data_IF_925199743276
#
_entry.id   IF_925199743276
#
_cell.length_a   1.000
_cell.length_b   1.000
_cell.length_c   1.000
_cell.angle_alpha   90.00
_cell.angle_beta   90.00
_cell.angle_gamma   90.00
#
_symmetry.space_group_name_H-M   'P 1'
#
loop_
_entity.id
_entity.type
_entity.pdbx_description
1 polymer ?
#
# COMPACT_ATOMS: atom_id res chain seq x y z
N UNK A 1 2.57 -3.69 14.54
CA UNK A 1 2.99 -3.56 12.76
C UNK A 1 3.93 -2.25 12.42
N UNK A 2 5.62 -2.48 12.37
CA UNK A 2 6.07 -1.97 12.33
C UNK A 2 6.01 -1.36 10.72
N UNK A 3 7.03 -0.55 10.36
CA UNK A 3 7.97 -0.73 8.72
C UNK A 3 7.95 -1.66 8.13
N UNK A 4 9.05 -2.31 8.51
CA UNK A 4 9.55 -3.71 8.41
C UNK A 4 8.84 -4.63 8.10
N UNK A 5 7.58 -5.10 8.86
CA UNK A 5 6.47 -5.61 8.52
C UNK A 5 5.29 -5.23 7.02
N UNK A 6 5.50 -3.86 7.24
CA UNK A 6 4.27 -3.43 5.92
C UNK A 6 5.27 -3.73 4.68
N UNK A 7 6.64 -3.70 4.84
CA UNK A 7 7.52 -3.23 3.35
C UNK A 7 7.23 -5.29 3.11
N UNK A 8 8.05 -6.05 4.06
CA UNK A 8 7.55 -6.97 4.43
C UNK A 8 6.26 -7.65 3.30
N UNK A 9 5.34 -7.55 3.43
CA UNK A 9 4.21 -7.65 3.05
C UNK A 9 3.74 -7.00 1.60
N UNK A 10 4.15 -5.73 1.63
CA UNK A 10 4.32 -5.75 0.30
C UNK A 10 5.19 -6.24 -0.35
N UNK A 11 6.04 -6.58 -0.27
CA UNK A 11 7.09 -7.59 -0.93
C UNK A 11 6.17 -8.99 -1.47
N UNK A 12 5.56 -9.66 -0.28
CA UNK A 12 5.56 -10.65 -1.08
C UNK A 12 4.10 -11.03 -1.79
N UNK A 13 3.34 -9.36 -1.42
CA UNK A 13 2.59 -9.42 -2.38
C UNK A 13 2.41 -8.57 -4.18
N UNK A 14 3.98 -8.13 -4.70
CA UNK A 14 4.01 -7.88 -5.30
C UNK A 14 3.57 -8.30 -6.69
N UNK A 15 3.08 -9.23 -7.06
CA UNK A 15 2.66 -10.22 -8.30
C UNK A 15 1.15 -9.86 -8.40
N UNK A 16 0.55 -9.59 -6.98
CA UNK A 16 -0.62 -8.90 -6.63
C UNK A 16 -0.81 -7.62 -7.35
N UNK A 17 0.10 -7.00 -7.08
CA UNK A 17 0.07 -5.47 -7.25
C UNK A 17 0.44 -5.43 -8.69
N UNK A 18 1.66 -5.96 -9.17
CA UNK A 18 2.06 -6.39 -10.30
C UNK A 18 0.57 -6.23 -11.73
N UNK A 19 -0.08 -7.07 -11.31
CA UNK A 19 -1.57 -7.68 -11.86
C UNK A 19 -2.49 -6.78 -12.23
N UNK A 20 -2.29 -5.59 -11.44
CA UNK A 20 -3.63 -4.58 -11.46
C UNK A 20 -2.25 -2.89 -12.06
N UNK A 21 -1.37 -3.05 -12.15
CA UNK A 21 -0.79 -2.34 -12.84
C UNK A 21 0.18 -1.21 -11.60
N UNK A 22 0.48 -2.06 -11.16
CA UNK A 22 1.62 -1.21 -10.03
C UNK A 22 2.61 -1.41 -10.48
N UNK A 23 3.56 -0.55 -10.59
CA UNK A 23 4.70 -0.16 -11.00
C UNK A 23 5.64 0.53 -9.52
N UNK A 24 5.37 0.76 -8.97
CA UNK A 24 5.89 1.40 -7.50
C UNK A 24 4.93 1.31 -6.63
N UNK A 25 5.51 0.93 -5.01
CA UNK A 25 4.80 1.27 -4.26
C UNK A 25 5.54 1.31 -2.83
N UNK A 26 5.12 2.96 -2.20
CA UNK A 26 6.27 3.31 -0.92
C UNK A 26 5.40 3.78 0.01
N UNK A 27 5.87 3.63 1.08
CA UNK A 27 5.61 3.60 2.24
C UNK A 27 6.06 4.95 2.98
N UNK A 28 5.33 6.37 3.19
CA UNK A 28 5.75 7.06 4.13
C UNK A 28 5.00 7.52 4.97
N UNK A 29 5.71 9.12 5.73
CA UNK A 29 4.55 9.50 6.84
C UNK A 29 5.05 8.71 8.35
N UNK A 30 4.06 8.40 9.22
CA UNK A 30 4.70 8.44 10.47
C UNK A 30 5.20 6.62 10.33
N UNK A 31 4.84 5.70 9.98
CA UNK A 31 5.28 4.72 9.45
C UNK A 31 6.89 4.43 9.32
N UNK A 32 7.46 5.88 8.64
CA UNK A 32 8.84 6.20 8.45
C UNK A 32 9.25 6.57 9.49
N UNK A 33 8.50 7.91 10.02
CA UNK A 33 9.07 8.65 10.89
C UNK A 33 9.19 7.98 12.27
N UNK A 34 8.81 7.23 12.46
CA UNK A 34 8.76 6.35 14.11
C UNK A 34 7.40 7.15 14.99
N UNK A 35 6.93 7.99 14.37
CA UNK A 35 5.81 8.43 14.88
C UNK A 35 4.65 7.96 15.13
N UNK A 36 4.73 6.63 14.84
CA UNK A 36 3.04 5.18 14.73
C UNK A 36 2.40 5.25 15.95
N UNK A 37 1.01 5.32 15.74
CA UNK A 37 0.17 5.45 16.97
C UNK A 37 -0.81 4.80 16.52
N UNK A 38 -1.98 4.01 17.99
CA UNK A 38 -2.62 2.93 17.39
C UNK A 38 -3.67 3.86 16.22
N UNK A 39 -3.96 4.70 16.31
CA UNK A 39 -4.92 5.72 15.38
C UNK A 39 -4.46 6.12 14.03
N UNK A 40 -3.14 5.99 13.76
CA UNK A 40 -2.28 6.25 12.35
C UNK A 40 -2.76 5.46 11.09
N UNK A 41 -2.98 6.02 10.23
CA UNK A 41 -3.05 5.58 9.10
C UNK A 41 -2.16 4.94 8.06
N UNK A 42 -2.20 4.08 7.52
CA UNK A 42 -0.77 3.72 6.60
C UNK A 42 -0.70 4.93 5.67
N UNK A 43 0.30 5.27 5.38
CA UNK A 43 0.44 6.55 4.26
C UNK A 43 1.19 5.72 3.21
N UNK A 44 0.78 5.15 1.99
CA UNK A 44 1.04 4.09 0.91
C UNK A 44 1.27 5.18 -0.08
N UNK A 45 1.92 5.19 -1.38
CA UNK A 45 2.39 5.91 -2.38
C UNK A 45 2.17 4.88 -3.29
N UNK A 46 1.32 5.03 -4.38
CA UNK A 46 1.37 3.62 -5.24
C UNK A 46 1.50 4.74 -6.78
N UNK A 47 1.97 4.09 -7.62
CA UNK A 47 2.65 4.58 -9.29
C UNK A 47 1.94 3.41 -10.21
N UNK A 48 0.91 3.71 -11.20
CA UNK A 48 0.55 2.77 -11.70
C UNK A 48 1.05 2.92 -13.04
N UNK A 49 1.14 1.81 -13.93
CA UNK A 49 1.14 1.72 -15.62
C UNK A 49 -0.13 2.96 -16.01
N UNK A 50 0.51 3.46 -16.85
CA UNK A 50 -0.33 4.60 -18.00
C UNK A 50 -1.87 3.53 -18.44
N UNK A 51 -1.55 2.31 -18.99
CA UNK A 51 -2.74 1.81 -19.43
C UNK A 51 -3.68 1.17 -18.56
N UNK A 52 -3.10 1.05 -17.35
CA UNK A 52 -4.04 0.23 -16.38
C UNK A 52 -4.28 1.48 -15.10
N UNK A 53 -3.93 2.54 -15.24
CA UNK A 53 -4.25 3.55 -14.31
C UNK A 53 -6.00 4.29 -14.19
N UNK A 54 -6.20 2.96 -13.66
CA UNK A 54 -7.78 3.58 -13.92
C UNK A 54 -8.83 3.24 -12.39
N UNK A 55 -9.73 4.22 -12.34
CA UNK A 55 -10.91 3.82 -10.83
C UNK A 55 -10.40 2.92 -10.18
N UNK A 56 -11.15 1.66 -11.03
CA UNK A 56 -11.24 0.31 -10.66
C UNK A 56 -10.24 -0.32 -10.08
N UNK A 57 -9.11 -0.45 -10.80
CA UNK A 57 -7.82 -0.94 -10.28
C UNK A 57 -7.45 -0.29 -9.18
N UNK A 58 -7.13 1.06 -9.03
CA UNK A 58 -6.94 1.55 -8.18
C UNK A 58 -8.14 1.15 -7.21
N UNK A 59 -8.94 0.96 -6.54
CA UNK A 59 -9.85 0.40 -5.74
C UNK A 59 -9.58 -1.07 -5.42
N UNK A 60 -8.98 -1.39 -6.03
CA UNK A 60 -8.93 -3.13 -6.06
C UNK A 60 -7.94 -3.36 -5.01
N UNK A 61 -6.50 -2.52 -5.75
CA UNK A 61 -5.17 -1.90 -4.95
C UNK A 61 -5.69 -1.50 -3.35
N UNK A 62 -6.63 -0.20 -3.20
CA UNK A 62 -6.69 0.03 -2.04
C UNK A 62 -7.25 -1.01 -1.01
N UNK A 63 -8.04 -1.40 -1.65
CA UNK A 63 -8.69 -2.63 -0.81
C UNK A 63 -8.27 -3.87 -0.10
N UNK A 64 -7.33 -4.31 -1.05
CA UNK A 64 -6.82 -5.05 -1.12
C UNK A 64 -5.53 -4.65 0.50
N UNK A 65 -4.89 -3.70 -0.20
CA UNK A 65 -4.11 -3.11 1.16
C UNK A 65 -4.90 -2.73 2.44
N UNK A 66 -5.86 -2.18 2.45
CA UNK A 66 -6.72 -2.13 4.18
C UNK A 66 -7.04 -3.29 4.35
N UNK A 67 -7.27 -4.17 3.45
CA UNK A 67 -8.06 -5.81 4.12
C UNK A 67 -6.32 -6.20 4.36
N UNK A 68 -5.24 -6.54 4.10
CA UNK A 68 -4.16 -6.83 4.16
C UNK A 68 -3.48 -6.67 5.51
N UNK A 69 -3.34 -5.48 6.10
CA UNK A 69 -3.30 -4.48 7.19
C UNK A 69 -4.11 -4.41 8.35
N UNK A 70 -5.57 -4.52 7.91
CA UNK A 70 -6.49 -4.53 9.36
C UNK A 70 -6.54 -2.95 9.01
N UNK A 71 -6.44 -1.90 9.12
CA UNK A 71 -6.12 -0.49 8.68
C UNK A 71 -6.39 0.09 7.61
N UNK A 72 -6.62 1.47 8.09
CA UNK A 72 -7.24 2.51 6.77
C UNK A 72 -5.98 2.91 5.86
N UNK A 73 -6.04 2.78 4.90
CA UNK A 73 -4.45 3.22 4.06
C UNK A 73 -5.16 4.65 3.53
N UNK A 74 -4.02 5.79 3.29
CA UNK A 74 -4.37 6.84 3.07
C UNK A 74 -3.39 6.90 1.69
#
# INVERSE_FOLDING_TARGET
>A
MDKEYILGKLRENREYFSKYGVTKIGLFGSYVSGEVTEESDIDILIKMEENQNNYFNYCYVLYFLEDLFNKKID
#
